data_IF_781086154905
#
_entry.id   IF_781086154905
#
_cell.length_a   1.000
_cell.length_b   1.000
_cell.length_c   1.000
_cell.angle_alpha   90.00
_cell.angle_beta   90.00
_cell.angle_gamma   90.00
#
_symmetry.space_group_name_H-M   'P 1'
#
loop_
_entity.id
_entity.type
_entity.pdbx_description
1 polymer ?
#
# COMPACT_ATOMS: atom_id res chain seq x y z
N UNK A 1 -23.14 -13.37 -14.79
CA UNK A 1 -25.17 -13.71 -14.95
C UNK A 1 -25.61 -13.97 -13.92
N UNK A 2 -26.83 -13.20 -14.58
CA UNK A 2 -27.90 -12.56 -13.19
C UNK A 2 -29.46 -13.16 -13.62
N UNK A 3 -29.77 -13.77 -12.78
CA UNK A 3 -31.10 -15.05 -12.98
C UNK A 3 -32.29 -14.09 -12.05
N UNK A 4 -33.65 -13.40 -12.34
CA UNK A 4 -34.56 -13.55 -11.36
C UNK A 4 -35.38 -14.48 -11.25
N UNK A 5 -35.14 -15.64 -10.32
CA UNK A 5 -35.80 -17.04 -10.41
C UNK A 5 -37.31 -16.87 -9.99
N UNK A 6 -37.77 -15.61 -8.81
CA UNK A 6 -39.31 -15.45 -8.72
C UNK A 6 -39.21 -13.79 -8.39
N UNK A 7 -40.56 -13.29 -7.91
CA UNK A 7 -40.41 -12.13 -7.71
C UNK A 7 -40.27 -11.73 -6.66
N UNK A 8 -39.65 -12.72 -5.61
CA UNK A 8 -38.72 -12.56 -4.10
C UNK A 8 -37.32 -12.77 -4.13
N UNK A 9 -37.19 -13.32 -5.11
CA UNK A 9 -35.90 -14.16 -5.25
C UNK A 9 -34.61 -13.63 -6.56
N UNK A 10 -33.81 -12.93 -6.37
CA UNK A 10 -32.90 -12.67 -7.40
C UNK A 10 -31.63 -13.57 -7.53
N UNK A 11 -30.85 -14.26 -8.17
CA UNK A 11 -29.39 -15.11 -7.55
C UNK A 11 -28.72 -14.05 -9.11
N UNK A 12 -27.29 -14.50 -8.81
CA UNK A 12 -26.49 -14.06 -9.64
C UNK A 12 -24.88 -14.74 -9.01
N UNK A 13 -24.19 -14.35 -10.72
CA UNK A 13 -23.22 -14.62 -10.76
C UNK A 13 -21.99 -13.83 -10.99
N UNK A 14 -20.83 -13.26 -10.53
CA UNK A 14 -19.72 -12.91 -11.78
C UNK A 14 -18.35 -13.69 -11.45
N UNK A 15 -17.94 -13.96 -12.55
CA UNK A 15 -16.34 -15.02 -11.94
C UNK A 15 -15.59 -14.48 -13.15
N UNK A 16 -14.17 -13.97 -13.19
CA UNK A 16 -13.37 -13.43 -13.53
C UNK A 16 -12.07 -14.28 -13.06
N UNK A 17 -11.23 -15.20 -14.64
CA UNK A 17 -10.20 -15.38 -14.51
C UNK A 17 -9.32 -14.81 -15.51
N UNK A 18 -8.06 -15.22 -15.29
CA UNK A 18 -6.87 -14.15 -15.28
C UNK A 18 -5.41 -14.81 -15.39
N UNK A 19 -4.71 -14.91 -16.63
CA UNK A 19 -3.60 -15.62 -16.51
C UNK A 19 -2.72 -14.31 -16.68
N UNK A 20 -1.68 -14.80 -16.08
CA UNK A 20 -0.81 -13.46 -16.07
C UNK A 20 0.74 -14.19 -16.34
N UNK A 21 1.59 -14.06 -17.60
CA UNK A 21 3.11 -14.08 -17.68
C UNK A 21 4.18 -12.61 -17.73
N UNK A 22 4.98 -12.69 -16.52
CA UNK A 22 5.32 -11.40 -16.77
C UNK A 22 7.49 -11.89 -16.58
N UNK A 23 8.59 -11.49 -16.80
CA UNK A 23 9.63 -11.54 -17.37
C UNK A 23 9.86 -10.43 -16.75
N UNK A 24 10.40 -10.35 -15.15
CA UNK A 24 10.99 -9.56 -14.10
C UNK A 24 12.13 -8.85 -14.19
N UNK A 25 12.50 -7.84 -14.24
CA UNK A 25 14.48 -7.49 -13.75
C UNK A 25 14.21 -7.52 -12.65
N UNK A 26 15.56 -8.15 -11.88
CA UNK A 26 16.21 -8.40 -10.68
C UNK A 26 16.01 -6.40 -9.98
N UNK A 27 15.14 -5.93 -9.52
CA UNK A 27 15.74 -4.76 -9.01
C UNK A 27 15.92 -5.21 -7.55
N UNK A 28 16.67 -5.40 -7.32
CA UNK A 28 16.85 -5.79 -5.87
C UNK A 28 18.32 -4.66 -5.39
N UNK A 29 17.74 -4.14 -4.11
CA UNK A 29 18.12 -3.02 -4.17
C UNK A 29 20.00 -3.15 -4.02
N UNK A 30 20.39 -2.08 -4.32
CA UNK A 30 21.94 -1.82 -4.21
C UNK A 30 23.02 -2.19 -5.35
N UNK A 31 22.16 -3.16 -6.16
CA UNK A 31 22.70 -3.89 -7.21
C UNK A 31 23.15 -3.00 -8.37
N UNK A 32 23.83 -2.17 -8.88
CA UNK A 32 23.91 -1.37 -9.84
C UNK A 32 23.87 -1.37 -11.33
N UNK A 33 23.21 -2.99 -11.41
CA UNK A 33 23.43 -3.86 -12.86
C UNK A 33 21.84 -4.12 -12.94
N UNK A 34 20.87 -3.85 -12.23
CA UNK A 34 19.71 -3.39 -12.42
C UNK A 34 19.02 -2.34 -13.15
N UNK A 35 17.98 -2.52 -13.91
CA UNK A 35 17.89 -1.25 -15.06
C UNK A 35 17.26 -0.12 -14.10
N UNK A 36 16.85 -0.01 -12.97
CA UNK A 36 16.31 1.38 -12.65
C UNK A 36 17.43 1.64 -11.76
N UNK A 37 18.32 0.97 -11.12
CA UNK A 37 19.62 1.02 -10.22
C UNK A 37 21.02 1.70 -11.31
N UNK A 38 21.05 1.02 -12.60
CA UNK A 38 21.66 1.55 -13.73
C UNK A 38 21.90 2.98 -14.33
N UNK A 39 20.55 3.64 -14.51
CA UNK A 39 19.86 4.73 -14.31
C UNK A 39 20.39 5.73 -13.26
N UNK A 40 20.78 5.10 -12.27
CA UNK A 40 21.11 6.10 -11.20
C UNK A 40 22.28 6.10 -11.05
N UNK A 41 23.29 4.99 -11.48
CA UNK A 41 24.80 5.16 -10.97
C UNK A 41 26.02 4.67 -12.26
N UNK A 42 25.43 4.06 -13.29
CA UNK A 42 25.71 4.43 -14.59
C UNK A 42 26.30 5.60 -15.26
N UNK A 43 27.47 5.88 -15.66
CA UNK A 43 27.72 7.27 -16.71
C UNK A 43 27.09 7.20 -18.12
N UNK A 44 26.30 8.02 -18.58
CA UNK A 44 25.80 8.29 -19.62
C UNK A 44 25.82 7.52 -20.85
N UNK A 45 27.66 7.71 -21.08
CA UNK A 45 28.45 7.95 -21.87
C UNK A 45 28.94 6.51 -21.92
N UNK A 46 28.57 5.75 -21.41
CA UNK A 46 28.90 3.90 -21.12
C UNK A 46 28.13 3.65 -22.62
N UNK A 47 28.41 3.27 -23.09
CA UNK A 47 27.92 2.51 -24.41
C UNK A 47 27.48 0.89 -24.07
N UNK A 48 26.21 0.84 -24.44
CA UNK A 48 25.93 -0.61 -23.50
C UNK A 48 26.65 -2.17 -25.16
N UNK A 49 26.95 -1.58 -26.36
CA UNK A 49 27.63 -2.03 -27.65
C UNK A 49 28.83 -1.95 -27.55
N UNK A 50 29.43 -2.93 -28.27
CA UNK A 50 30.83 -3.10 -28.62
C UNK A 50 30.68 -2.55 -30.20
N UNK A 51 31.87 -1.98 -30.86
CA UNK A 51 32.10 -1.54 -32.35
C UNK A 51 31.52 -2.40 -33.02
N UNK A 52 31.45 -3.85 -32.85
CA UNK A 52 30.89 -4.70 -33.67
C UNK A 52 29.47 -5.05 -33.74
N UNK A 53 28.72 -3.93 -32.63
CA UNK A 53 27.22 -4.07 -32.12
C UNK A 53 27.22 -5.01 -31.43
N UNK A 54 27.84 -5.83 -30.61
CA UNK A 54 27.95 -7.49 -30.22
C UNK A 54 27.31 -6.25 -28.08
N UNK A 55 26.71 -7.06 -27.39
CA UNK A 55 27.30 -6.64 -26.40
C UNK A 55 28.19 -6.71 -25.53
N UNK A 56 28.41 -5.49 -25.25
CA UNK A 56 29.94 -5.27 -24.46
C UNK A 56 29.61 -6.08 -22.88
N UNK A 57 30.36 -6.72 -22.66
CA UNK A 57 30.62 -7.62 -20.91
C UNK A 57 31.81 -7.38 -20.28
N UNK A 58 31.47 -7.56 -19.32
CA UNK A 58 32.73 -7.57 -18.27
C UNK A 58 33.57 -9.04 -18.64
N UNK A 59 32.46 -10.25 -19.00
CA UNK A 59 33.41 -11.74 -19.28
C UNK A 59 34.12 -11.34 -20.80
N UNK A 60 33.24 -10.27 -21.84
CA UNK A 60 34.44 -10.30 -22.77
C UNK A 60 35.41 -8.98 -22.75
N UNK A 61 35.72 -8.25 -21.40
CA UNK A 61 36.72 -7.66 -21.25
C UNK A 61 36.45 -6.19 -21.84
N UNK A 62 35.15 -5.98 -22.51
CA UNK A 62 34.87 -4.84 -23.41
C UNK A 62 33.86 -3.72 -22.54
N UNK A 63 33.66 -4.09 -21.65
CA UNK A 63 32.58 -3.34 -20.65
C UNK A 63 33.26 -2.36 -20.20
N UNK A 64 33.41 -0.74 -19.87
CA UNK A 64 33.76 0.19 -19.27
C UNK A 64 33.24 -0.20 -17.72
N UNK A 65 32.16 -0.06 -17.21
CA UNK A 65 32.03 -0.87 -15.71
C UNK A 65 32.66 -1.24 -14.91
N UNK A 66 32.19 -1.49 -13.70
CA UNK A 66 32.85 -2.14 -12.60
C UNK A 66 32.10 -3.28 -12.60
N UNK A 67 30.77 -2.98 -12.79
CA UNK A 67 29.51 -3.86 -12.74
C UNK A 67 29.10 -4.33 -13.86
N UNK A 68 28.59 -6.08 -14.14
CA UNK A 68 27.77 -5.95 -15.58
C UNK A 68 27.04 -5.20 -16.32
N UNK A 69 27.33 -4.85 -17.81
CA UNK A 69 26.30 -4.38 -18.29
C UNK A 69 24.89 -4.86 -18.06
N UNK A 70 23.80 -3.64 -17.97
CA UNK A 70 22.73 -4.06 -17.20
C UNK A 70 21.59 -5.23 -18.49
N UNK A 71 22.02 -5.10 -19.64
CA UNK A 71 21.54 -5.72 -20.54
C UNK A 71 21.53 -7.12 -20.60
N UNK A 72 23.24 -7.44 -20.70
CA UNK A 72 23.60 -8.67 -20.53
C UNK A 72 23.01 -9.30 -18.60
N UNK A 73 23.06 -8.41 -17.82
CA UNK A 73 22.26 -8.71 -16.92
C UNK A 73 21.44 -9.62 -16.92
N UNK A 74 19.86 -8.63 -16.91
CA UNK A 74 19.05 -8.69 -17.43
C UNK A 74 18.85 -10.11 -18.40
N UNK A 75 19.27 -10.40 -19.43
CA UNK A 75 19.30 -11.92 -20.17
C UNK A 75 20.08 -13.21 -19.51
N UNK A 76 20.96 -12.64 -18.79
CA UNK A 76 21.90 -14.00 -17.73
C UNK A 76 21.25 -14.14 -16.14
N UNK A 77 20.04 -12.96 -16.14
CA UNK A 77 19.46 -13.22 -14.71
C UNK A 77 17.91 -13.32 -14.63
N UNK A 78 17.36 -14.31 -15.80
CA UNK A 78 15.80 -13.88 -15.85
C UNK A 78 14.79 -14.62 -14.61
N UNK A 79 13.69 -12.97 -14.09
CA UNK A 79 13.02 -13.95 -13.43
C UNK A 79 11.70 -14.14 -14.10
N UNK A 80 11.06 -15.32 -14.42
CA UNK A 80 10.01 -15.75 -14.87
C UNK A 80 8.84 -15.67 -13.82
N UNK A 81 7.79 -15.06 -14.13
CA UNK A 81 6.69 -15.04 -12.78
C UNK A 81 5.27 -15.66 -13.88
N UNK A 82 4.46 -16.36 -13.03
CA UNK A 82 3.42 -16.91 -14.12
C UNK A 82 2.53 -16.67 -12.84
N UNK A 83 1.51 -16.14 -13.01
CA UNK A 83 0.13 -16.20 -12.33
C UNK A 83 -1.10 -16.76 -12.57
N UNK A 84 -1.97 -17.31 -11.73
CA UNK A 84 -3.30 -17.76 -12.26
C UNK A 84 -3.82 -17.47 -11.28
N UNK A 85 -5.24 -15.91 -11.53
CA UNK A 85 -6.37 -15.75 -10.53
C UNK A 85 -7.69 -16.45 -11.15
N UNK A 86 -8.40 -16.19 -10.13
CA UNK A 86 -9.54 -16.60 -10.33
C UNK A 86 -10.29 -16.18 -9.15
N UNK A 87 -11.45 -15.09 -9.72
CA UNK A 87 -12.09 -14.40 -8.68
C UNK A 87 -13.50 -14.73 -8.80
N UNK A 88 -14.33 -15.10 -8.27
CA UNK A 88 -15.73 -15.85 -7.93
C UNK A 88 -16.37 -15.35 -7.06
N UNK A 89 -17.88 -14.54 -7.20
CA UNK A 89 -18.90 -13.82 -6.40
C UNK A 89 -19.94 -14.35 -7.05
N UNK A 90 -20.65 -15.06 -5.76
CA UNK A 90 -21.75 -16.06 -5.71
C UNK A 90 -23.14 -14.73 -5.10
N UNK A 91 -24.30 -14.63 -5.28
CA UNK A 91 -24.86 -13.57 -4.83
C UNK A 91 -26.64 -14.05 -4.56
N UNK A 92 -27.07 -13.99 -3.40
CA UNK A 92 -29.04 -13.70 -3.39
C UNK A 92 -29.32 -12.64 -2.88
N UNK A 93 -30.09 -12.14 -3.97
CA UNK A 93 -30.93 -10.82 -3.50
C UNK A 93 -32.76 -11.42 -2.95
N UNK A 94 -33.27 -10.74 -1.66
CA UNK A 94 -34.38 -11.46 -1.39
C UNK A 94 -35.19 -10.22 -0.92
N UNK A 95 -36.19 -10.07 -1.97
CA UNK A 95 -37.73 -9.12 -1.59
C UNK A 95 -38.57 -9.50 -0.73
N UNK A 96 -38.20 -8.93 0.71
CA UNK A 96 -39.43 -10.16 1.65
C UNK A 96 -40.95 -9.15 1.24
N UNK A 97 -40.62 -7.78 1.47
CA UNK A 97 -41.55 -6.72 1.40
C UNK A 97 -41.24 -5.86 0.28
N UNK A 98 -41.96 -4.79 0.29
CA UNK A 98 -41.45 -3.37 -0.73
C UNK A 98 -40.46 -2.99 0.27
N UNK A 99 -39.34 -2.48 -0.99
CA UNK A 99 -38.69 -1.33 -0.17
C UNK A 99 -36.89 -1.98 0.48
N UNK A 100 -37.56 -3.35 0.86
CA UNK A 100 -36.66 -4.18 1.90
C UNK A 100 -36.19 -4.79 1.11
N UNK A 101 -34.91 -4.80 0.55
CA UNK A 101 -33.74 -6.39 -0.33
C UNK A 101 -32.74 -6.46 0.78
N UNK A 102 -32.67 -7.85 0.93
CA UNK A 102 -31.82 -8.68 1.87
C UNK A 102 -30.90 -9.26 0.91
N UNK A 103 -29.67 -8.67 1.30
CA UNK A 103 -28.52 -9.48 0.15
C UNK A 103 -27.45 -10.33 0.82
N UNK A 104 -27.14 -11.19 0.35
CA UNK A 104 -26.03 -12.43 0.92
C UNK A 104 -25.51 -12.37 -0.15
N UNK A 105 -23.97 -12.48 -0.22
CA UNK A 105 -22.75 -12.82 -1.37
C UNK A 105 -21.96 -13.03 -0.45
N UNK A 106 -21.09 -14.47 -1.56
CA UNK A 106 -20.28 -14.73 -1.09
C UNK A 106 -18.98 -14.74 -2.00
N UNK A 107 -17.92 -14.43 -1.90
CA UNK A 107 -16.80 -14.33 -2.67
C UNK A 107 -15.55 -15.15 -2.08
N UNK A 108 -14.99 -15.47 -3.61
CA UNK A 108 -13.73 -16.43 -3.53
C UNK A 108 -12.80 -15.53 -4.17
N UNK A 109 -11.74 -15.24 -3.86
CA UNK A 109 -9.98 -14.83 -4.37
C UNK A 109 -9.24 -16.14 -4.26
N UNK A 110 -8.99 -16.43 -5.48
CA UNK A 110 -7.67 -17.39 -5.74
C UNK A 110 -6.80 -16.87 -6.22
N UNK A 111 -5.72 -16.90 -5.95
CA UNK A 111 -4.54 -16.79 -6.78
C UNK A 111 -3.20 -17.69 -6.90
N UNK A 112 -2.76 -18.86 -7.79
CA UNK A 112 -1.78 -19.34 -7.46
C UNK A 112 -0.78 -19.35 -8.37
N UNK A 113 0.48 -18.35 -7.87
CA UNK A 113 1.83 -17.76 -8.48
C UNK A 113 2.68 -18.75 -8.50
N UNK A 114 3.67 -18.88 -9.22
CA UNK A 114 4.54 -19.48 -9.65
C UNK A 114 5.90 -18.48 -9.92
N UNK A 115 7.21 -18.67 -9.15
CA UNK A 115 8.06 -18.00 -9.96
C UNK A 115 9.60 -18.55 -10.26
N UNK A 116 10.05 -18.51 -11.50
CA UNK A 116 11.56 -19.27 -11.90
C UNK A 116 12.44 -17.84 -11.98
N UNK A 117 13.42 -18.36 -10.28
CA UNK A 117 14.55 -17.28 -11.31
C UNK A 117 15.76 -17.93 -11.32
N UNK A 118 16.59 -17.18 -12.24
CA UNK A 118 18.34 -18.50 -12.85
C UNK A 118 18.51 -17.09 -12.59
N UNK A 119 20.39 -17.51 -12.54
CA UNK A 119 21.17 -17.13 -12.95
C UNK A 119 22.50 -17.63 -13.68
N UNK A 120 22.32 -17.69 -14.81
CA UNK A 120 23.36 -18.40 -15.34
C UNK A 120 24.63 -18.29 -15.45
N UNK A 121 26.09 -19.28 -15.04
CA UNK A 121 27.13 -19.59 -14.72
C UNK A 121 28.05 -18.59 -15.89
N UNK A 122 27.38 -18.13 -17.32
CA UNK A 122 28.25 -17.26 -17.80
C UNK A 122 27.98 -15.82 -17.44
N UNK A 123 27.34 -15.75 -16.88
CA UNK A 123 27.12 -14.29 -15.60
C UNK A 123 28.52 -14.49 -14.98
N UNK A 124 29.70 -12.82 -15.15
CA UNK A 124 31.23 -12.90 -14.85
C UNK A 124 30.88 -12.90 -13.25
N UNK A 125 29.92 -12.12 -12.55
CA UNK A 125 30.17 -12.05 -11.13
C UNK A 125 29.42 -14.23 -10.71
N UNK A 126 28.84 -14.92 -11.35
CA UNK A 126 28.69 -16.59 -10.28
C UNK A 126 29.94 -17.23 -11.02
N UNK A 127 31.39 -16.63 -11.23
CA UNK A 127 32.27 -17.48 -11.46
C UNK A 127 32.35 -18.95 -12.05
N UNK A 128 31.71 -18.97 -13.31
CA UNK A 128 31.20 -20.31 -13.70
C UNK A 128 30.73 -21.03 -12.84
N UNK A 129 29.14 -20.82 -11.92
CA UNK A 129 28.70 -21.16 -11.09
C UNK A 129 27.29 -20.78 -11.10
N UNK A 130 26.61 -21.23 -11.59
CA UNK A 130 25.00 -20.66 -12.08
C UNK A 130 24.38 -20.82 -10.67
N UNK A 131 22.57 -20.59 -10.70
CA UNK A 131 21.54 -20.55 -9.61
C UNK A 131 20.54 -20.79 -10.39
N UNK A 132 19.76 -21.45 -9.37
CA UNK A 132 18.04 -21.54 -10.08
C UNK A 132 17.45 -21.82 -9.19
N UNK A 133 15.84 -21.12 -8.64
CA UNK A 133 15.40 -21.12 -7.96
C UNK A 133 14.08 -21.59 -8.54
N UNK A 134 13.04 -22.17 -7.75
CA UNK A 134 11.70 -22.33 -8.49
C UNK A 134 10.69 -22.23 -7.08
N UNK A 135 9.44 -21.31 -7.21
CA UNK A 135 9.15 -21.05 -5.77
C UNK A 135 7.40 -21.18 -6.64
N UNK A 136 6.68 -21.35 -5.61
CA UNK A 136 4.85 -21.86 -5.69
C UNK A 136 4.22 -21.45 -4.36
N UNK A 137 3.31 -20.66 -4.84
CA UNK A 137 2.75 -19.79 -3.59
C UNK A 137 1.11 -19.98 -4.30
N UNK A 138 -0.09 -20.42 -2.89
CA UNK A 138 -1.37 -20.39 -3.00
C UNK A 138 -1.85 -19.20 -2.50
N UNK A 139 -2.40 -18.89 -2.84
CA UNK A 139 -3.62 -17.72 -1.75
C UNK A 139 -4.81 -17.78 -1.94
N UNK A 140 -5.97 -18.24 -0.98
CA UNK A 140 -7.56 -17.96 -1.21
C UNK A 140 -7.95 -17.12 0.07
N UNK A 141 -8.76 -16.13 -0.47
CA UNK A 141 -9.54 -15.08 0.49
C UNK A 141 -10.98 -15.18 -0.28
N UNK A 142 -11.74 -15.62 1.00
CA UNK A 142 -13.32 -15.94 0.81
C UNK A 142 -13.65 -14.74 2.10
N UNK A 143 -15.03 -14.19 1.36
CA UNK A 143 -15.85 -13.20 1.46
C UNK A 143 -17.22 -13.43 2.02
N UNK A 144 -17.44 -13.51 3.20
CA UNK A 144 -18.94 -13.48 3.30
C UNK A 144 -19.58 -11.91 3.22
N UNK A 145 -20.75 -11.49 2.79
CA UNK A 145 -21.33 -10.70 3.44
C UNK A 145 -22.70 -10.59 3.54
N UNK A 146 -23.30 -9.92 4.14
CA UNK A 146 -25.04 -10.29 4.31
C UNK A 146 -25.27 -8.22 4.60
N UNK A 147 -26.17 -8.40 3.64
CA UNK A 147 -26.96 -6.51 4.18
C UNK A 147 -28.16 -6.52 4.18
N UNK A 148 -29.15 -5.77 4.62
CA UNK A 148 -30.24 -5.81 4.65
C UNK A 148 -30.26 -4.27 4.64
N UNK A 149 -31.17 -3.67 3.40
CA UNK A 149 -31.29 -2.29 3.08
C UNK A 149 -32.82 -2.08 2.85
N UNK A 150 -33.31 -1.09 3.46
CA UNK A 150 -34.76 -0.68 3.58
C UNK A 150 -34.64 0.89 3.31
N UNK A 151 -35.31 1.39 2.17
CA UNK A 151 -35.57 2.65 1.73
C UNK A 151 -36.76 2.99 1.70
N UNK A 152 -37.54 4.19 2.34
CA UNK A 152 -38.32 4.73 2.17
C UNK A 152 -38.45 6.23 2.38
N UNK A 153 -39.86 7.05 1.73
CA UNK A 153 -39.88 8.24 1.63
C UNK A 153 -41.07 8.50 2.47
N UNK A 154 -41.30 9.60 3.40
CA UNK A 154 -42.49 10.18 3.75
C UNK A 154 -42.72 11.50 3.55
N UNK A 155 -44.04 11.87 2.87
CA UNK A 155 -44.45 12.80 2.53
C UNK A 155 -43.98 13.28 1.04
N UNK A 156 -43.15 12.80 0.42
CA UNK A 156 -42.22 12.42 -0.97
C UNK A 156 -41.34 13.77 -1.00
N UNK A 157 -40.63 14.17 0.51
CA UNK A 157 -40.20 15.29 0.91
C UNK A 157 -39.13 14.80 1.99
N UNK A 158 -39.20 13.58 2.42
CA UNK A 158 -38.14 12.86 3.52
C UNK A 158 -37.51 11.76 2.73
N UNK A 159 -36.65 11.30 2.31
CA UNK A 159 -35.79 10.48 2.03
C UNK A 159 -35.20 9.53 3.20
N UNK A 160 -35.05 8.34 3.28
CA UNK A 160 -34.33 7.52 3.94
C UNK A 160 -33.71 6.45 3.37
N UNK A 161 -32.97 5.97 3.79
CA UNK A 161 -31.51 4.70 3.34
C UNK A 161 -31.09 4.49 4.77
N UNK A 162 -31.79 3.02 4.90
CA UNK A 162 -31.24 2.30 6.26
C UNK A 162 -30.62 1.15 5.80
N UNK A 163 -29.44 0.78 5.99
CA UNK A 163 -28.34 -0.42 5.65
C UNK A 163 -27.99 -0.93 7.36
N UNK A 164 -27.95 -2.32 7.25
CA UNK A 164 -27.91 -3.25 8.03
C UNK A 164 -26.66 -4.00 7.67
N UNK A 165 -25.40 -4.72 8.08
CA UNK A 165 -25.07 -5.81 7.48
C UNK A 165 -23.61 -6.03 8.05
N UNK A 166 -23.42 -7.53 8.18
CA UNK A 166 -22.10 -8.20 9.01
C UNK A 166 -21.22 -8.73 7.42
N UNK A 167 -19.85 -8.90 8.03
CA UNK A 167 -19.45 -9.28 6.88
C UNK A 167 -17.98 -10.54 7.63
N UNK A 168 -17.73 -11.49 7.07
CA UNK A 168 -16.57 -12.21 7.87
C UNK A 168 -16.04 -12.64 6.56
N UNK A 169 -14.26 -12.34 6.86
CA UNK A 169 -13.13 -12.47 5.58
C UNK A 169 -12.41 -13.80 6.32
N UNK A 170 -11.77 -14.55 5.77
CA UNK A 170 -10.67 -15.60 6.19
C UNK A 170 -9.97 -15.82 5.09
N UNK A 171 -8.70 -15.62 5.34
CA UNK A 171 -7.36 -15.36 4.18
C UNK A 171 -6.43 -16.40 4.58
N UNK A 172 -6.18 -17.08 3.70
CA UNK A 172 -5.40 -18.35 3.80
C UNK A 172 -4.13 -18.29 2.25
N UNK A 173 -2.70 -18.27 2.68
CA UNK A 173 -2.05 -18.41 2.07
C UNK A 173 -0.99 -19.58 2.26
N UNK A 174 -0.06 -19.94 1.54
CA UNK A 174 1.03 -21.12 1.90
C UNK A 174 1.69 -20.83 0.43
N UNK A 175 3.19 -21.28 0.82
CA UNK A 175 4.08 -21.20 -0.78
C UNK A 175 5.47 -21.66 0.16
N UNK A 176 6.11 -22.52 -1.19
CA UNK A 176 7.54 -22.82 -0.81
C UNK A 176 8.45 -22.52 -1.90
N UNK A 177 9.86 -22.36 -1.65
CA UNK A 177 10.67 -22.24 -2.53
C UNK A 177 11.64 -23.28 -2.44
N UNK A 178 12.06 -23.78 -3.72
CA UNK A 178 13.92 -24.59 -3.56
C UNK A 178 15.06 -23.78 -4.08
N UNK A 179 16.30 -23.68 -3.78
CA UNK A 179 17.32 -23.01 -4.22
C UNK A 179 18.49 -23.76 -4.28
N UNK A 180 18.98 -24.24 -5.80
CA UNK A 180 20.15 -24.73 -5.70
C UNK A 180 21.30 -23.71 -6.76
N UNK A 181 22.75 -24.24 -6.16
CA UNK A 181 23.93 -23.43 -6.45
C UNK A 181 24.79 -24.63 -7.28
N UNK A 182 25.49 -24.26 -8.61
CA UNK A 182 26.75 -25.02 -9.06
C UNK A 182 26.13 -25.77 -10.45
N UNK A 183 25.45 -24.85 -11.11
CA UNK A 183 25.09 -25.65 -12.34
C UNK A 183 25.90 -24.70 -13.14
N UNK A 184 27.09 -25.70 -14.51
CA UNK A 184 27.94 -25.70 -15.26
C UNK A 184 27.33 -25.44 -16.58
N UNK A 185 26.42 -25.24 -17.13
CA UNK A 185 26.28 -24.86 -18.39
C UNK A 185 24.94 -23.93 -18.18
N UNK A 186 24.62 -22.90 -19.08
CA UNK A 186 23.60 -22.17 -19.65
C UNK A 186 22.26 -23.10 -19.60
N UNK A 187 22.49 -24.23 -20.67
CA UNK A 187 21.56 -24.92 -20.81
C UNK A 187 21.17 -25.81 -19.38
N UNK A 188 21.47 -25.72 -18.38
CA UNK A 188 21.14 -26.09 -17.22
C UNK A 188 20.24 -25.18 -16.20
N UNK A 189 19.29 -25.74 -16.90
CA UNK A 189 18.25 -24.55 -16.05
C UNK A 189 17.41 -24.94 -15.29
N UNK A 190 17.49 -26.55 -14.82
CA UNK A 190 16.71 -26.95 -13.89
C UNK A 190 17.25 -26.93 -12.11
N UNK A 191 16.58 -26.67 -11.15
CA UNK A 191 16.73 -26.60 -9.72
C UNK A 191 17.43 -28.27 -9.73
N UNK A 192 17.23 -29.01 -10.29
CA UNK A 192 17.79 -30.32 -10.12
C UNK A 192 19.62 -30.35 -10.76
N UNK A 193 19.42 -29.31 -11.60
CA UNK A 193 20.75 -29.41 -12.39
C UNK A 193 21.89 -28.55 -11.17
N UNK A 194 21.82 -28.25 -10.06
CA UNK A 194 22.70 -27.49 -9.15
C UNK A 194 23.49 -28.96 -8.57
N UNK A 195 25.08 -28.38 -8.06
CA UNK A 195 25.94 -29.65 -7.36
C UNK A 195 25.15 -29.77 -5.57
N UNK A 196 24.46 -28.39 -5.62
CA UNK A 196 24.07 -28.22 -3.84
C UNK A 196 23.05 -27.61 -4.14
N UNK A 197 21.84 -28.20 -3.08
CA UNK A 197 20.77 -27.95 -2.43
C UNK A 197 21.19 -26.11 -1.59
N UNK A 198 20.72 -25.24 -1.74
CA UNK A 198 21.28 -24.04 -1.18
C UNK A 198 20.39 -23.64 0.15
N UNK A 199 19.23 -23.82 -0.27
CA UNK A 199 17.76 -23.24 0.50
C UNK A 199 16.77 -23.89 0.07
N UNK A 200 15.71 -24.33 0.86
CA UNK A 200 14.60 -24.39 0.76
C UNK A 200 13.27 -23.75 2.33
N UNK A 201 12.65 -23.48 1.76
CA UNK A 201 12.04 -22.93 3.01
C UNK A 201 10.15 -23.18 2.53
N UNK A 202 9.58 -22.77 3.66
CA UNK A 202 7.69 -23.00 3.00
C UNK A 202 7.50 -22.09 4.42
N UNK A 203 6.10 -21.22 3.44
CA UNK A 203 5.69 -20.75 4.45
C UNK A 203 3.85 -20.34 4.67
N UNK A 204 3.53 -20.26 5.65
CA UNK A 204 1.36 -20.48 5.85
C UNK A 204 1.57 -19.12 6.75
N UNK A 205 0.48 -18.78 6.41
CA UNK A 205 -0.27 -17.32 6.96
C UNK A 205 -1.40 -16.99 6.76
N UNK A 206 -2.43 -17.12 8.19
CA UNK A 206 -3.85 -16.63 7.95
C UNK A 206 -4.47 -15.80 8.82
N UNK A 207 -5.05 -14.87 8.49
CA UNK A 207 -6.56 -13.96 9.39
C UNK A 207 -6.96 -14.26 8.74
N UNK A 208 -8.30 -13.38 9.51
CA UNK A 208 -9.64 -13.49 9.48
C UNK A 208 -10.18 -12.42 10.13
N UNK A 209 -11.36 -11.61 9.39
CA UNK A 209 -12.17 -10.34 9.96
C UNK A 209 -13.62 -11.01 10.17
N UNK A 210 -14.20 -10.51 11.40
CA UNK A 210 -15.73 -9.84 11.65
C UNK A 210 -16.28 -8.84 11.56
N UNK A 211 -17.24 -8.33 11.11
CA UNK A 211 -16.92 -7.51 11.42
C UNK A 211 -19.07 -7.09 11.15
N UNK A 212 -19.98 -5.88 11.69
CA UNK A 212 -20.93 -5.14 11.63
C UNK A 212 -20.99 -3.81 11.47
N UNK A 213 -21.98 -3.95 11.07
CA UNK A 213 -21.90 -2.45 10.38
C UNK A 213 -23.21 -2.01 10.08
N UNK A 214 -23.76 -0.61 10.74
CA UNK A 214 -25.35 0.07 10.18
C UNK A 214 -24.79 1.27 9.21
N UNK A 215 -25.87 2.07 8.34
CA UNK A 215 -25.71 2.93 8.02
C UNK A 215 -26.82 3.42 7.53
N UNK A 216 -27.37 4.40 7.75
CA UNK A 216 -28.06 5.62 7.52
C UNK A 216 -28.02 6.63 6.85
N UNK A 217 -28.41 7.13 5.78
CA UNK A 217 -28.91 8.25 4.66
C UNK A 217 -30.26 9.35 4.88
N UNK A 218 -30.77 10.20 4.79
CA UNK A 218 -30.94 11.26 5.33
C UNK A 218 -30.96 12.16 3.88
N UNK A 219 -32.31 12.46 3.39
CA UNK A 219 -32.06 13.30 2.16
C UNK A 219 -33.66 14.42 2.29
N UNK A 220 -33.34 15.93 2.45
CA UNK A 220 -34.85 16.54 2.45
C UNK A 220 -34.97 17.13 1.24
N UNK A 221 -35.75 16.87 0.46
CA UNK A 221 -36.40 18.13 -0.67
C UNK A 221 -34.99 17.86 -1.54
N UNK A 222 -33.78 17.44 -1.66
CA UNK A 222 -32.59 17.31 -2.56
C UNK A 222 -31.96 18.81 -2.09
N UNK A 223 -32.05 18.98 -0.95
CA UNK A 223 -31.72 20.37 -0.44
C UNK A 223 -30.63 19.79 1.11
N UNK A 224 -31.04 18.87 1.62
CA UNK A 224 -30.62 18.34 2.47
C UNK A 224 -29.97 17.66 2.77
N UNK A 225 -29.10 16.72 2.95
CA UNK A 225 -28.42 15.87 2.87
C UNK A 225 -27.76 15.44 4.66
N UNK A 226 -27.47 13.72 4.98
CA UNK A 226 -27.23 13.36 6.18
C UNK A 226 -26.97 12.06 6.43
N UNK A 227 -25.70 11.70 6.47
CA UNK A 227 -25.30 10.30 6.86
C UNK A 227 -24.47 9.57 8.25
N UNK A 228 -24.55 9.16 8.40
CA UNK A 228 -24.41 8.32 9.83
C UNK A 228 -23.71 7.20 9.44
N UNK A 229 -22.41 6.57 9.25
CA UNK A 229 -22.22 4.85 9.53
C UNK A 229 -21.37 4.49 10.86
N UNK A 230 -21.97 3.49 11.44
CA UNK A 230 -20.83 3.00 12.17
C UNK A 230 -20.63 1.44 12.18
N UNK A 231 -19.50 1.02 12.47
CA UNK A 231 -19.11 -0.28 12.21
C UNK A 231 -17.91 -0.76 13.35
N UNK A 232 -18.37 -2.41 13.47
CA UNK A 232 -17.21 -2.54 14.52
C UNK A 232 -16.62 -3.70 13.88
N UNK A 233 -15.22 -3.91 14.15
CA UNK A 233 -14.51 -5.11 12.96
C UNK A 233 -13.82 -5.73 14.17
N UNK A 234 -14.08 -7.07 14.19
CA UNK A 234 -12.84 -7.95 15.03
C UNK A 234 -11.77 -8.28 14.09
N UNK A 235 -10.09 -8.37 14.17
CA UNK A 235 -9.29 -8.71 13.29
C UNK A 235 -8.27 -9.88 14.93
N UNK A 236 -8.52 -10.93 13.87
CA UNK A 236 -7.51 -12.05 14.45
C UNK A 236 -5.57 -11.73 14.39
N UNK A 237 -5.55 -10.30 13.96
CA UNK A 237 -3.98 -10.22 14.16
C UNK A 237 -3.96 -9.30 15.19
N UNK A 238 -4.74 -9.16 16.44
CA UNK A 238 -4.69 -8.61 17.66
C UNK A 238 -5.05 -9.50 18.33
N UNK A 239 -4.52 -9.26 19.79
CA UNK A 239 -4.61 -9.72 21.35
C UNK A 239 -6.00 -10.19 21.35
N UNK A 240 -6.49 -11.22 22.08
CA UNK A 240 -7.58 -11.27 22.53
C UNK A 240 -8.56 -10.72 23.22
N UNK A 241 -8.56 -9.49 23.36
CA UNK A 241 -9.06 -8.13 24.91
C UNK A 241 -9.10 -7.09 23.82
N UNK A 242 -8.50 -6.84 22.77
CA UNK A 242 -8.02 -5.71 21.79
C UNK A 242 -8.56 -5.99 20.12
N UNK A 243 -9.07 -7.13 19.64
CA UNK A 243 -9.40 -7.69 18.68
C UNK A 243 -10.45 -6.73 17.92
N UNK A 244 -11.49 -6.17 18.87
CA UNK A 244 -12.35 -5.14 18.20
C UNK A 244 -12.15 -3.89 18.22
N UNK A 245 -12.23 -3.07 17.07
CA UNK A 245 -12.39 -1.43 16.96
C UNK A 245 -13.83 -1.06 16.44
N UNK A 246 -14.33 -0.02 17.00
CA UNK A 246 -15.54 0.66 16.60
C UNK A 246 -15.12 1.63 15.65
N UNK A 247 -15.85 1.73 14.47
CA UNK A 247 -15.53 2.79 14.15
C UNK A 247 -16.92 3.94 13.33
N UNK A 248 -17.11 5.16 13.44
CA UNK A 248 -18.15 5.84 12.94
C UNK A 248 -17.74 6.94 12.29
N UNK A 249 -19.17 7.46 10.86
CA UNK A 249 -19.01 8.61 10.57
C UNK A 249 -20.09 9.37 10.48
N UNK A 250 -20.13 10.96 10.39
CA UNK A 250 -21.51 11.68 10.17
C UNK A 250 -21.01 12.46 8.95
N UNK A 251 -21.48 12.83 8.28
CA UNK A 251 -21.63 13.58 6.98
C UNK A 251 -22.97 14.50 7.14
N UNK A 252 -22.43 15.75 6.68
CA UNK A 252 -24.16 16.72 6.15
C UNK A 252 -23.61 17.37 4.78
N UNK A 253 -24.51 17.13 3.72
CA UNK A 253 -24.54 18.21 3.27
C UNK A 253 -25.57 19.30 2.36
N UNK A 254 -25.49 20.54 2.62
CA UNK A 254 -26.37 21.67 1.92
C UNK A 254 -25.77 21.62 0.35
N UNK A 255 -27.41 21.59 -0.14
CA UNK A 255 -27.50 21.67 -1.88
C UNK A 255 -27.89 23.40 -1.93
N UNK A 256 -27.47 23.88 -1.83
CA UNK A 256 -27.29 25.72 -1.43
C UNK A 256 -28.00 26.05 -2.77
N UNK A 257 -27.68 25.45 -3.94
CA UNK A 257 -28.29 25.68 -5.52
C UNK A 257 -30.21 25.42 -5.34
N UNK A 258 -30.18 24.44 -4.79
CA UNK A 258 -31.65 23.95 -5.20
C UNK A 258 -32.31 24.82 -4.08
N UNK A 259 -32.24 26.15 -3.33
CA UNK A 259 -32.34 26.90 -2.45
C UNK A 259 -33.28 27.66 -3.06
N UNK A 260 -34.63 28.35 -2.77
CA UNK A 260 -35.93 29.28 -3.79
C UNK A 260 -35.15 30.39 -4.29
N UNK A 261 -33.95 30.86 -3.37
CA UNK A 261 -33.56 32.28 -3.75
C UNK A 261 -32.79 31.92 -4.85
N UNK A 262 -32.13 30.77 -4.80
CA UNK A 262 -30.58 30.71 -5.96
C UNK A 262 -31.35 29.43 -7.06
N UNK A 263 -32.35 28.56 -7.12
CA UNK A 263 -32.49 27.48 -8.02
C UNK A 263 -32.94 28.22 -9.27
N UNK A 264 -33.06 29.44 -9.73
CA UNK A 264 -33.51 30.44 -10.88
C UNK A 264 -32.11 31.03 -11.12
N UNK A 265 -31.33 31.17 -10.78
CA UNK A 265 -29.98 31.84 -11.01
C UNK A 265 -29.10 31.05 -12.34
N UNK A 266 -29.22 31.01 -13.79
CA UNK A 266 -28.99 30.52 -14.74
C UNK A 266 -27.18 30.29 -14.85
N UNK A 267 -26.67 31.45 -14.22
CA UNK A 267 -25.20 31.35 -14.03
C UNK A 267 -24.62 30.55 -12.91
N UNK A 268 -24.83 30.26 -12.08
CA UNK A 268 -24.82 28.89 -10.77
C UNK A 268 -25.48 28.03 -11.10
N UNK A 269 -24.83 26.94 -11.63
CA UNK A 269 -25.15 25.51 -11.98
C UNK A 269 -25.14 24.38 -10.89
N UNK A 270 -24.29 25.13 -10.20
CA UNK A 270 -23.75 24.16 -8.53
C UNK A 270 -23.16 24.73 -7.48
N UNK A 271 -23.51 24.87 -6.55
CA UNK A 271 -23.57 25.06 -5.13
C UNK A 271 -24.00 24.13 -3.56
N UNK A 272 -22.81 23.78 -3.42
CA UNK A 272 -22.66 22.55 -2.31
C UNK A 272 -22.03 22.76 -1.21
N UNK A 273 -22.12 22.79 -0.10
CA UNK A 273 -21.21 22.51 1.01
C UNK A 273 -21.26 20.92 1.65
N UNK A 274 -20.29 21.09 2.03
CA UNK A 274 -19.98 19.30 2.96
C UNK A 274 -19.43 19.12 3.55
N UNK A 275 -19.66 18.97 4.81
CA UNK A 275 -18.53 18.54 6.27
C UNK A 275 -18.84 16.81 6.23
N UNK A 276 -17.48 16.44 6.88
CA UNK A 276 -17.52 15.08 7.54
C UNK A 276 -16.66 15.11 8.73
N UNK A 277 -17.14 14.20 9.43
CA UNK A 277 -16.32 13.92 10.67
C UNK A 277 -16.52 12.07 10.75
N UNK A 278 -15.20 11.63 11.32
CA UNK A 278 -15.47 10.52 11.75
C UNK A 278 -13.88 9.95 12.04
N UNK A 279 -14.20 8.29 12.38
CA UNK A 279 -12.73 7.46 12.67
C UNK A 279 -12.89 6.47 11.56
N UNK A 280 -11.60 5.98 11.32
CA UNK A 280 -11.27 4.57 10.68
C UNK A 280 -10.35 3.89 11.16
N UNK A 281 -9.82 2.77 10.97
CA UNK A 281 -9.16 2.03 11.75
C UNK A 281 -8.26 1.22 10.65
N UNK A 282 -6.87 0.60 10.91
CA UNK A 282 -6.18 0.10 10.60
C UNK A 282 -5.16 -0.79 11.31
N UNK A 283 -4.90 -1.82 10.68
CA UNK A 283 -4.54 -3.22 10.95
C UNK A 283 -3.26 -3.77 10.69
N UNK A 284 -2.97 -3.12 9.70
CA UNK A 284 -2.20 -3.45 8.74
C UNK A 284 -1.20 -3.55 9.22
N UNK A 285 -1.03 -4.93 10.05
CA UNK A 285 0.90 -5.27 10.64
C UNK A 285 0.26 -7.34 10.01
N UNK A 286 2.22 -7.68 10.67
CA UNK A 286 2.19 -8.85 9.86
C UNK A 286 1.22 -9.67 10.86
N UNK A 287 1.12 -10.70 10.53
CA UNK A 287 0.21 -11.89 11.10
C UNK A 287 1.03 -12.31 12.29
N UNK A 288 0.49 -12.54 13.69
CA UNK A 288 0.64 -13.63 14.76
C UNK A 288 1.44 -12.94 15.26
N UNK A 289 1.71 -11.06 15.32
CA UNK A 289 2.46 -10.21 16.50
C UNK A 289 2.29 -10.10 17.58
N UNK A 290 0.89 -10.32 17.70
CA UNK A 290 0.69 -10.72 19.19
C UNK A 290 0.88 -11.72 19.79
N UNK A 291 1.74 -13.11 19.45
CA UNK A 291 1.89 -14.54 19.74
C UNK A 291 3.16 -14.15 19.92
N UNK A 292 3.83 -14.93 21.22
CA UNK A 292 5.54 -15.01 21.26
C UNK A 292 5.68 -16.43 20.90
N UNK A 293 6.03 -16.44 19.86
CA UNK A 293 7.09 -17.48 18.59
C UNK A 293 8.17 -17.89 18.68
N UNK A 294 8.39 -19.78 18.13
CA UNK A 294 9.91 -19.74 18.63
C UNK A 294 10.13 -20.22 17.07
N UNK A 295 11.21 -20.74 16.90
CA UNK A 295 11.48 -21.36 15.07
C UNK A 295 12.63 -22.06 15.82
N UNK A 296 12.24 -22.88 14.94
CA UNK A 296 13.59 -24.61 14.79
C UNK A 296 14.67 -24.08 14.34
N UNK A 297 15.49 -24.84 13.77
CA UNK A 297 16.45 -24.73 13.08
C UNK A 297 17.60 -24.50 14.13
N UNK A 298 17.38 -24.15 15.61
CA UNK A 298 18.84 -23.61 16.15
C UNK A 298 19.27 -25.41 16.77
N UNK A 299 20.79 -25.12 16.74
CA UNK A 299 21.44 -26.42 17.24
C UNK A 299 22.56 -26.38 18.06
N UNK A 300 22.43 -27.14 18.90
CA UNK A 300 23.60 -27.36 19.93
C UNK A 300 23.93 -28.40 20.10
N UNK A 301 25.23 -28.43 19.88
CA UNK A 301 26.23 -30.48 19.77
C UNK A 301 25.45 -31.54 18.96
N UNK A 302 25.01 -30.46 17.70
CA UNK A 302 24.23 -31.42 16.74
C UNK A 302 22.69 -32.08 17.47
N UNK A 303 22.00 -31.76 18.36
CA UNK A 303 20.71 -31.63 18.82
C UNK A 303 19.70 -30.76 18.70
N UNK A 304 19.02 -30.56 17.55
CA UNK A 304 17.72 -29.76 16.93
C UNK A 304 17.08 -29.35 18.39
N UNK A 305 17.33 -27.62 18.33
CA UNK A 305 16.39 -26.88 19.53
C UNK A 305 15.61 -26.05 18.76
N UNK A 306 14.75 -25.24 19.90
CA UNK A 306 13.94 -23.93 19.67
C UNK A 306 14.56 -22.84 19.69
N UNK A 307 14.63 -21.76 19.20
CA UNK A 307 15.15 -20.14 19.62
C UNK A 307 13.85 -19.46 19.90
N UNK A 308 13.96 -18.63 20.29
CA UNK A 308 12.77 -17.32 20.25
C UNK A 308 12.68 -16.96 19.24
N UNK A 309 11.71 -16.66 18.33
CA UNK A 309 11.91 -15.88 16.88
C UNK A 309 10.78 -14.61 16.89
N UNK A 310 10.38 -14.22 18.17
CA UNK A 310 9.40 -13.17 18.43
C UNK A 310 8.70 -12.99 19.35
N UNK A 311 9.11 -11.88 20.25
CA UNK A 311 7.94 -11.53 21.41
C UNK A 311 6.69 -11.02 21.21
N UNK A 312 5.79 -11.59 21.73
CA UNK A 312 4.37 -11.20 21.57
C UNK A 312 4.30 -10.19 22.39
N UNK A 313 2.96 -9.62 21.74
CA UNK A 313 2.51 -8.24 22.31
C UNK A 313 0.35 -8.61 22.19
N UNK A 314 0.18 -9.17 23.50
CA UNK A 314 -1.44 -9.24 23.65
C UNK A 314 -1.97 -8.20 23.69
N UNK A 315 -1.66 -7.10 23.75
CA UNK A 315 -1.95 -5.38 23.30
C UNK A 315 -1.96 -5.04 22.67
N UNK A 316 -1.54 -5.48 21.97
CA UNK A 316 -2.00 -5.46 19.69
C UNK A 316 -3.37 -4.63 19.72
N UNK A 317 -3.54 -3.83 19.15
CA UNK A 317 -4.52 -3.33 18.97
C UNK A 317 -5.48 -2.59 17.46
N UNK A 318 -5.82 -1.77 17.47
CA UNK A 318 -6.47 -1.17 16.08
C UNK A 318 -5.48 0.39 16.49
N UNK A 319 -5.17 0.74 15.06
CA UNK A 319 -5.03 2.28 14.78
C UNK A 319 -5.77 2.73 14.62
N UNK A 320 -5.95 4.02 15.15
CA UNK A 320 -7.05 5.16 15.30
C UNK A 320 -6.74 6.32 14.42
N UNK A 321 -7.96 6.30 12.96
CA UNK A 321 -7.52 8.24 12.43
C UNK A 321 -8.70 8.85 12.53
N UNK A 322 -9.30 9.72 13.18
CA UNK A 322 -10.02 10.65 13.03
C UNK A 322 -9.34 11.82 12.10
N UNK A 323 -11.05 11.61 11.29
CA UNK A 323 -10.40 12.49 9.99
C UNK A 323 -11.77 13.82 10.37
N UNK A 324 -11.59 14.99 9.56
CA UNK A 324 -12.62 15.99 9.24
C UNK A 324 -12.19 16.51 8.25
N UNK A 325 -13.28 16.45 7.47
CA UNK A 325 -12.95 17.29 6.14
C UNK A 325 -14.26 18.10 5.67
N UNK A 326 -13.96 19.12 4.90
CA UNK A 326 -14.93 20.13 4.40
C UNK A 326 -14.74 20.34 3.16
N UNK A 327 -16.15 20.62 2.02
CA UNK A 327 -15.86 20.69 0.60
C UNK A 327 -16.80 21.87 0.28
N UNK A 328 -16.19 22.67 -0.78
CA UNK A 328 -17.10 23.84 -1.39
C UNK A 328 -17.00 22.95 -2.92
N UNK A 329 -18.64 23.08 -3.43
CA UNK A 329 -18.16 23.05 -4.91
C UNK A 329 -19.02 23.89 -5.18
N UNK A 330 -18.74 24.21 -6.77
CA UNK A 330 -19.17 25.53 -7.03
C UNK A 330 -19.34 25.18 -9.07
N UNK A 331 -20.17 25.40 -9.39
CA UNK A 331 -20.11 25.07 -10.73
C UNK A 331 -21.28 26.96 -11.54
N UNK A 332 -20.49 26.77 -12.55
CA UNK A 332 -21.10 28.24 -13.31
C UNK A 332 -21.03 27.85 -14.60
N UNK A 333 -22.15 28.37 -15.23
CA UNK A 333 -22.75 28.31 -16.46
C UNK A 333 -22.94 26.92 -17.39
N UNK A 334 -22.87 25.89 -16.44
CA UNK A 334 -22.58 24.77 -17.02
C UNK A 334 -21.71 24.35 -17.53
N UNK A 335 -20.44 25.04 -17.36
CA UNK A 335 -19.27 24.95 -18.04
C UNK A 335 -18.13 25.01 -17.31
N UNK A 336 -18.15 25.28 -16.30
CA UNK A 336 -17.30 25.41 -15.23
C UNK A 336 -17.52 24.88 -13.90
N UNK A 337 -16.56 24.17 -13.48
CA UNK A 337 -16.82 23.60 -12.33
C UNK A 337 -15.19 24.23 -11.39
N UNK A 338 -15.85 24.25 -9.83
CA UNK A 338 -14.86 24.84 -8.51
C UNK A 338 -14.64 23.56 -7.45
N UNK A 339 -13.99 23.14 -6.94
CA UNK A 339 -14.09 22.12 -5.86
C UNK A 339 -12.83 22.76 -4.99
N UNK A 340 -13.35 23.09 -3.89
CA UNK A 340 -12.20 23.24 -2.62
C UNK A 340 -12.45 22.56 -1.72
N UNK A 341 -11.40 21.32 -0.98
CA UNK A 341 -11.33 21.07 -0.02
C UNK A 341 -10.33 21.28 1.44
N UNK A 342 -10.88 21.18 2.30
CA UNK A 342 -9.73 21.15 3.47
C UNK A 342 -9.91 19.93 4.49
N UNK A 343 -8.86 19.61 5.41
CA UNK A 343 -9.07 18.13 5.44
C UNK A 343 -7.83 18.76 6.82
N UNK A 344 -8.46 17.68 7.92
CA UNK A 344 -7.45 17.38 9.21
C UNK A 344 -7.58 15.77 9.47
N UNK A 345 -6.53 15.21 9.51
CA UNK A 345 -6.48 13.54 10.20
C UNK A 345 -5.03 13.78 11.02
N UNK A 346 -5.86 13.28 12.09
CA UNK A 346 -5.05 12.64 13.32
C UNK A 346 -5.26 11.51 13.30
N UNK A 347 -4.28 10.42 13.52
CA UNK A 347 -3.83 9.34 13.67
C UNK A 347 -3.44 8.68 14.88
N UNK A 348 -3.97 8.17 15.75
CA UNK A 348 -3.60 8.35 17.39
C UNK A 348 -3.07 6.37 17.46
N UNK A 349 -2.52 5.83 18.06
CA UNK A 349 -2.30 4.50 18.70
C UNK A 349 -1.67 3.88 17.43
N UNK A 350 -1.15 4.45 16.77
CA UNK A 350 0.43 4.20 15.60
C UNK A 350 0.41 3.06 15.88
N UNK A 351 0.71 1.75 15.08
CA UNK A 351 1.46 0.27 14.98
C UNK A 351 2.85 0.61 14.58
N UNK A 352 3.72 0.80 15.02
CA UNK A 352 4.72 0.82 15.06
C UNK A 352 6.23 -0.58 16.02
N UNK A 353 7.25 -0.37 15.31
CA UNK A 353 8.14 -1.24 15.80
C UNK A 353 8.83 -0.60 16.87
N UNK A 354 8.72 -0.67 18.25
CA UNK A 354 9.98 0.26 19.11
C UNK A 354 10.82 -0.39 19.68
N UNK A 355 12.33 -0.34 19.57
CA UNK A 355 13.31 -0.52 20.07
C UNK A 355 12.99 -1.08 21.07
N UNK A 356 13.21 -2.43 21.80
CA UNK A 356 13.46 -3.47 22.92
C UNK A 356 14.76 -3.90 22.68
N UNK A 357 15.37 -4.16 24.43
CA UNK A 357 16.30 -5.30 24.15
C UNK A 357 16.69 -6.48 23.59
N UNK A 358 17.34 -6.78 22.72
CA UNK A 358 17.52 -8.16 22.60
C UNK A 358 17.17 -9.59 23.28
N UNK A 359 17.43 -9.22 24.82
CA UNK A 359 17.31 -10.19 25.93
C UNK A 359 16.17 -10.19 26.18
N UNK A 360 15.43 -9.76 26.11
CA UNK A 360 13.92 -9.63 26.21
C UNK A 360 13.15 -9.87 24.64
N UNK A 361 13.51 -9.32 23.57
CA UNK A 361 12.48 -9.96 22.66
C UNK A 361 12.80 -11.25 21.61
N UNK A 362 14.22 -10.90 21.58
CA UNK A 362 15.00 -11.85 20.61
C UNK A 362 14.88 -11.25 19.30
N UNK A 363 14.34 -10.53 19.27
CA UNK A 363 14.56 -9.81 18.13
C UNK A 363 14.83 -7.86 17.96
N UNK A 364 15.22 -7.40 18.89
CA UNK A 364 15.42 -6.36 19.50
C UNK A 364 14.43 -5.10 19.00
N UNK A 365 13.18 -5.47 18.79
CA UNK A 365 12.10 -4.57 19.02
C UNK A 365 11.07 -5.56 19.07
N UNK A 366 9.67 -4.47 19.49
CA UNK A 366 8.13 -4.93 19.69
C UNK A 366 7.26 -4.12 19.04
N UNK A 367 6.28 -4.74 18.71
CA UNK A 367 5.03 -4.12 17.90
C UNK A 367 4.43 -3.42 19.15
N UNK A 368 4.06 -2.50 19.12
CA UNK A 368 3.55 -1.51 19.53
C UNK A 368 2.53 -0.35 19.30
N UNK A 369 0.92 -0.32 20.10
CA UNK A 369 0.30 0.89 19.58
C UNK A 369 0.65 2.45 20.00
N UNK A 370 1.41 2.87 19.90
CA UNK A 370 2.27 4.03 20.30
C UNK A 370 1.87 4.99 19.09
N UNK A 371 2.47 6.51 19.61
CA UNK A 371 2.46 7.40 18.61
C UNK A 371 1.19 8.28 18.27
N UNK A 372 1.61 9.27 17.92
CA UNK A 372 0.38 10.56 17.62
C UNK A 372 1.40 10.76 15.87
N UNK A 373 0.40 10.96 15.04
CA UNK A 373 0.87 11.74 13.52
C UNK A 373 -0.90 12.56 13.32
N UNK A 374 -0.13 13.61 12.23
CA UNK A 374 -1.16 14.60 12.10
C UNK A 374 -0.86 15.02 10.83
N UNK A 375 -2.17 14.72 9.98
CA UNK A 375 -2.47 15.54 8.26
C UNK A 375 -2.84 16.61 8.06
N UNK A 376 -2.50 17.80 7.74
CA UNK A 376 -3.62 18.84 7.34
C UNK A 376 -3.35 19.03 6.11
N UNK A 377 -4.46 20.01 4.77
CA UNK A 377 -4.30 19.88 3.81
C UNK A 377 -5.21 20.80 3.23
N UNK A 378 -4.99 21.35 2.07
CA UNK A 378 -6.12 22.14 1.34
C UNK A 378 -5.91 21.38 -0.36
N UNK A 379 -7.28 21.34 -0.95
CA UNK A 379 -7.37 20.48 -2.04
C UNK A 379 -7.91 21.78 -3.12
N UNK A 380 -7.43 21.81 -3.90
CA UNK A 380 -8.13 22.98 -5.14
C UNK A 380 -8.02 22.53 -6.89
N UNK A 381 -9.41 22.31 -6.92
CA UNK A 381 -9.47 21.66 -8.82
C UNK A 381 -10.39 22.81 -9.17
N UNK A 382 -10.41 22.97 -10.41
CA UNK A 382 -10.66 23.55 -11.28
C UNK A 382 -10.76 22.86 -13.10
N UNK A 383 -11.97 22.79 -13.19
CA UNK A 383 -12.20 22.90 -14.69
C UNK A 383 -13.22 22.89 -15.52
N UNK A 384 -13.27 23.15 -16.94
CA UNK A 384 -13.86 23.76 -17.72
C UNK A 384 -13.65 24.00 -18.98
N UNK A 385 -15.07 24.50 -19.82
CA UNK A 385 -14.84 24.51 -21.43
C UNK A 385 -14.51 25.45 -21.54
N UNK A 386 -13.19 26.80 -21.57
CA UNK A 386 -13.09 27.61 -22.35
C UNK A 386 -13.68 28.02 -23.28
N UNK A 387 -13.62 27.16 -24.11
CA UNK A 387 -14.18 27.75 -25.50
C UNK A 387 -15.06 26.33 -26.00
N UNK A 388 -16.51 26.65 -26.49
CA UNK A 388 -17.59 25.71 -26.34
C UNK A 388 -18.07 26.18 -27.46
N UNK A 389 -17.94 25.73 -28.96
CA UNK A 389 -18.44 25.81 -30.40
C UNK A 389 -19.35 24.72 -30.65
N UNK A 390 -20.16 24.59 -31.77
CA UNK A 390 -20.45 23.33 -32.36
C UNK A 390 -19.60 22.47 -32.49
N UNK A 391 -18.63 22.87 -33.58
CA UNK A 391 -17.04 22.51 -34.37
C UNK A 391 -16.17 22.14 -32.89
N UNK A 392 -16.16 22.39 -32.17
CA UNK A 392 -14.44 23.12 -31.29
C UNK A 392 -15.15 22.90 -29.77
N UNK A 393 -14.38 22.35 -29.16
CA UNK A 393 -14.87 22.23 -27.26
C UNK A 393 -12.68 22.37 -26.77
N UNK A 394 -12.72 23.44 -26.26
CA UNK A 394 -11.37 23.33 -25.47
C UNK A 394 -11.73 23.59 -24.10
N UNK A 395 -11.11 22.08 -23.61
CA UNK A 395 -11.78 22.06 -21.84
C UNK A 395 -10.12 21.89 -21.24
N UNK A 396 -9.98 23.06 -20.24
CA UNK A 396 -8.98 23.40 -19.19
C UNK A 396 -8.93 22.41 -17.98
N UNK A 397 -8.03 21.86 -17.31
CA UNK A 397 -8.07 21.20 -15.88
C UNK A 397 -7.13 21.68 -15.09
N UNK A 398 -6.88 22.16 -14.01
CA UNK A 398 -6.21 22.15 -13.18
C UNK A 398 -6.45 21.52 -11.72
N UNK A 399 -4.96 21.04 -10.75
CA UNK A 399 -5.70 21.35 -9.54
C UNK A 399 -4.22 21.32 -8.61
N UNK A 400 -4.61 21.76 -7.40
CA UNK A 400 -3.38 22.20 -6.55
C UNK A 400 -3.37 21.95 -5.35
N UNK A 401 -2.82 20.97 -4.63
CA UNK A 401 -3.16 20.34 -2.69
C UNK A 401 -1.51 20.69 -2.56
N UNK A 402 -2.00 20.85 -1.26
CA UNK A 402 -1.41 20.95 0.06
C UNK A 402 -1.44 20.34 0.54
N UNK A 403 -0.04 19.44 1.13
CA UNK A 403 -0.41 18.86 2.86
C UNK A 403 0.71 18.97 3.39
N UNK A 404 0.74 18.80 4.87
CA UNK A 404 1.59 19.16 5.95
C UNK A 404 1.31 17.51 6.50
N UNK A 405 2.36 17.04 6.69
CA UNK A 405 2.46 15.59 8.00
C UNK A 405 3.16 16.31 8.95
N UNK A 406 3.00 15.98 10.35
CA UNK A 406 3.49 15.95 11.80
C UNK A 406 3.50 15.42 12.49
N UNK A 407 4.32 14.42 12.58
CA UNK A 407 4.77 13.48 13.89
C UNK A 407 4.62 14.37 15.05
N UNK A 408 3.36 13.86 15.85
CA UNK A 408 3.28 14.54 17.27
C UNK A 408 3.42 13.69 18.26
N UNK A 409 3.83 12.57 18.01
CA UNK A 409 3.94 11.64 19.71
C UNK A 409 4.80 10.46 19.11
N UNK A 410 5.65 9.95 20.21
CA UNK A 410 6.49 8.82 19.78
C UNK A 410 6.34 8.21 21.30
N UNK A 411 6.86 6.50 21.05
CA UNK A 411 6.87 6.26 22.52
C UNK A 411 7.32 6.62 23.29
N UNK A 412 7.06 6.37 24.58
CA UNK A 412 7.62 6.55 26.18
C UNK A 412 8.10 7.68 26.26
N UNK A 413 7.36 8.95 25.24
CA UNK A 413 7.83 10.82 25.81
C UNK A 413 9.52 10.71 24.51
N UNK A 414 9.79 9.67 24.18
CA UNK A 414 10.89 10.48 23.00
C UNK A 414 10.45 11.05 22.35
N UNK A 415 11.75 12.09 21.86
CA UNK A 415 11.18 13.07 20.84
C UNK A 415 11.80 12.46 19.33
N UNK A 416 12.87 11.58 19.29
CA UNK A 416 13.58 11.53 18.23
C UNK A 416 13.99 9.75 18.03
N UNK A 417 13.69 8.71 17.17
CA UNK A 417 14.71 7.56 17.07
C UNK A 417 15.00 7.29 15.78
N UNK A 418 16.35 6.81 15.29
CA UNK A 418 16.46 6.10 14.34
C UNK A 418 15.79 4.48 13.96
N UNK A 419 14.97 4.46 12.65
CA UNK A 419 14.14 2.93 12.58
C UNK A 419 15.59 2.46 11.91
N UNK A 420 16.02 1.46 12.59
CA UNK A 420 17.33 0.33 11.97
C UNK A 420 16.94 -0.83 11.45
N UNK A 421 15.69 -0.58 10.36
CA UNK A 421 15.45 -1.34 9.68
C UNK A 421 15.36 0.00 8.40
N UNK A 422 14.93 0.67 8.04
CA UNK A 422 14.97 1.40 7.19
C UNK A 422 15.53 2.59 6.85
N UNK A 423 16.88 2.81 7.95
CA UNK A 423 17.58 3.86 8.13
C UNK A 423 16.98 5.29 8.42
N UNK A 424 15.51 5.70 8.91
CA UNK A 424 14.34 6.98 8.42
C UNK A 424 14.50 7.49 9.78
N UNK A 425 15.31 8.30 10.33
CA UNK A 425 15.65 9.52 11.82
C UNK A 425 13.85 10.12 11.99
N UNK A 426 12.72 9.50 12.62
CA UNK A 426 11.50 9.99 13.09
C UNK A 426 12.19 11.20 14.20
N UNK A 427 11.30 12.33 13.97
CA UNK A 427 11.77 13.33 14.78
C UNK A 427 10.10 14.14 15.34
N UNK A 428 10.21 14.05 16.75
CA UNK A 428 8.35 15.17 16.65
C UNK A 428 8.61 16.38 16.36
N UNK A 429 7.46 16.94 15.76
CA UNK A 429 7.42 17.78 14.93
C UNK A 429 7.57 18.05 13.61
N UNK A 430 8.47 16.77 12.87
CA UNK A 430 8.66 16.44 11.73
C UNK A 430 7.94 15.80 11.27
N UNK A 431 7.89 15.76 9.90
CA UNK A 431 7.31 15.07 9.06
C UNK A 431 8.15 13.19 9.11
N UNK A 432 6.86 12.24 8.71
CA UNK A 432 7.38 10.99 9.13
C UNK A 432 8.53 10.70 7.38
N UNK A 433 8.43 11.58 6.76
CA UNK A 433 8.80 11.03 5.33
C UNK A 433 10.16 12.02 4.89
N UNK A 434 10.42 12.69 5.76
CA UNK A 434 11.43 14.42 5.43
C UNK A 434 12.69 13.66 6.09
N UNK A 435 13.53 13.41 4.76
CA UNK A 435 15.20 12.91 5.30
C UNK A 435 16.02 13.87 5.93
N UNK A 436 16.93 12.67 6.24
CA UNK A 436 17.69 12.85 7.14
C UNK A 436 19.31 12.82 6.51
N UNK A 437 19.66 13.92 6.19
CA UNK A 437 20.65 13.54 4.80
C UNK A 437 21.84 15.02 5.48
N UNK A 438 22.92 14.62 4.98
CA UNK A 438 24.30 16.61 4.66
C UNK A 438 23.47 16.87 3.52
N UNK A 439 23.40 17.81 4.10
CA UNK A 439 23.40 18.92 2.86
C UNK A 439 24.59 19.53 1.93
N UNK A 440 24.26 18.68 0.36
CA UNK A 440 25.33 19.48 -0.36
C UNK A 440 25.35 20.55 -0.80
N UNK A 441 26.71 21.14 -1.06
CA UNK A 441 26.86 22.78 -1.42
C UNK A 441 27.41 22.88 -2.62
N UNK A 442 27.52 21.61 -3.15
CA UNK A 442 27.85 21.98 -4.66
C UNK A 442 29.79 21.48 -4.78
N UNK A 443 29.97 21.79 -5.97
CA UNK A 443 31.95 21.67 -6.04
C UNK A 443 32.66 22.89 -5.91
N UNK A 444 34.13 22.47 -5.37
CA UNK A 444 34.69 23.75 -5.69
C UNK A 444 35.66 23.54 -6.79
N UNK A 445 34.88 25.03 -7.32
CA UNK A 445 35.69 24.92 -8.65
C UNK A 445 37.22 25.51 -9.00
N UNK A 446 38.26 25.33 -7.67
CA UNK A 446 39.41 25.39 -7.87
C UNK A 446 40.10 23.98 -8.22
N UNK A 447 39.63 22.99 -7.52
CA UNK A 447 40.24 21.78 -7.72
C UNK A 447 38.87 20.40 -7.82
N UNK A 448 37.47 21.03 -7.93
CA UNK A 448 36.90 19.58 -8.17
C UNK A 448 36.00 19.30 -7.00
N UNK A 449 36.42 19.03 -5.69
CA UNK A 449 35.98 18.52 -4.48
C UNK A 449 34.59 18.67 -4.15
N UNK A 450 33.92 17.82 -3.70
CA UNK A 450 32.48 17.88 -3.04
C UNK A 450 32.89 18.61 -1.94
N UNK A 451 31.81 19.74 -1.78
CA UNK A 451 31.24 20.67 -0.62
C UNK A 451 29.88 20.06 -0.16
N UNK A 452 29.87 20.68 1.25
CA UNK A 452 28.82 19.96 2.32
C UNK A 452 28.82 21.47 3.17
N UNK A 453 27.64 21.18 3.91
CA UNK A 453 26.98 22.06 4.60
C UNK A 453 27.37 21.02 6.14
N UNK A 454 27.98 22.23 6.65
CA UNK A 454 28.23 21.46 8.40
C UNK A 454 26.58 21.62 8.58
N UNK A 455 26.24 21.38 9.97
CA UNK A 455 25.00 21.30 11.33
C UNK A 455 24.87 22.92 11.04
N UNK A 456 25.67 23.56 11.36
CA UNK A 456 25.93 25.02 11.63
C UNK A 456 25.59 25.77 10.16
N UNK A 457 25.71 25.27 8.96
CA UNK A 457 25.31 26.10 7.69
C UNK A 457 27.03 26.48 6.88
N UNK A 458 27.64 26.26 7.62
CA UNK A 458 29.19 26.70 6.99
C UNK A 458 29.54 25.49 6.27
N UNK A 459 30.38 26.01 4.78
CA UNK A 459 30.52 25.04 3.69
C UNK A 459 32.32 24.42 4.27
N UNK A 460 31.60 23.08 3.81
CA UNK A 460 33.28 22.40 4.63
C UNK A 460 33.48 21.18 3.05
N UNK A 461 35.18 21.00 3.16
CA UNK A 461 35.19 19.81 2.19
C UNK A 461 34.80 18.70 2.88
N UNK A 462 34.69 18.44 4.25
CA UNK A 462 34.56 16.75 4.52
C UNK A 462 33.41 16.63 5.24
N UNK A 463 32.94 15.32 4.73
CA UNK A 463 31.99 14.67 4.89
C UNK A 463 32.08 14.02 6.43
N UNK A 464 30.95 14.68 6.99
CA UNK A 464 30.61 14.14 8.43
C UNK A 464 29.53 13.84 8.79
N UNK A 465 29.01 12.08 9.23
CA UNK A 465 27.93 11.42 9.74
C UNK A 465 27.09 12.48 10.61
N UNK A 466 28.13 13.60 11.52
CA UNK A 466 27.49 14.40 12.90
C UNK A 466 26.47 15.45 12.06
N UNK A 467 26.99 15.47 10.22
CA UNK A 467 26.53 17.23 9.56
C UNK A 467 25.10 16.95 8.83
N UNK A 468 24.42 15.43 9.54
CA UNK A 468 23.06 15.49 8.97
C UNK A 468 21.52 16.34 9.25
N UNK A 469 21.23 16.69 9.01
CA UNK A 469 19.76 17.47 8.95
C UNK A 469 18.70 17.14 8.23
N UNK A 470 17.53 17.52 9.27
CA UNK A 470 16.06 17.20 8.51
C UNK A 470 15.92 18.16 7.54
N UNK A 471 15.89 17.67 6.48
CA UNK A 471 15.69 18.59 5.02
C UNK A 471 14.19 19.02 4.49
N UNK A 472 13.34 19.21 5.43
CA UNK A 472 11.64 19.42 4.98
C UNK A 472 11.53 19.81 3.98
#
# INVERSE_FOLDING_TARGET
ADVKASKWLKVGTNTMAAYEEAQQADDGSYNTVTPISACRFMLPYWNPYAKDGSLASLAAGNWAGTSENPIVYMGLNPIKNKKYKVLSTMYAEIYPIENLTIRTQFGADFTHSTAFLQSFPSLSSNNGQGTAARQSSDAINLTETTTANYRFTLNDIHSFNVMLGQEAVNFHSEGFQVYSKGQTSDLLTNVSSGTRASRWADSSSDYSYLSFFMRGEYNYKELYYADFSLRTDASSRFGKDHRWGTFWSLGFMYNVKSTDWLKDMKWLSTAQIAVSTGTSGNSEIPNYYHLALVSGGANYDNTAGFSPSQSGNEELGWESTWANNFALRLGFLDRINFSFEAYYKRTSNMLMRVPESYTVTGEGYRWKNVGVMANKGIELSADGDVIRTRDFTWNVSANVSYNQNRLKELYNGVTEYVNSTTGLKYVVGHSVSEFFLNRYAGVNPANGEQLWYDKDGNVTNEFRESDKVMTG
#
